data_IF_318522968404
#
_entry.id   IF_318522968404
#
_cell.length_a   1.000
_cell.length_b   1.000
_cell.length_c   1.000
_cell.angle_alpha   90.00
_cell.angle_beta   90.00
_cell.angle_gamma   90.00
#
_symmetry.space_group_name_H-M   'P 1'
#
loop_
_entity.id
_entity.type
_entity.pdbx_description
1 polymer ?
#
# COMPACT_ATOMS: atom_id res chain seq x y z
N UNK A 1 25.47 -26.85 56.67
CA UNK A 1 24.28 -26.23 55.70
C UNK A 1 24.44 -24.77 55.38
N UNK A 2 25.00 -25.08 53.88
CA UNK A 2 25.05 -23.63 53.13
C UNK A 2 24.04 -23.17 53.10
N UNK A 3 23.61 -21.85 53.46
CA UNK A 3 22.18 -21.36 53.50
C UNK A 3 22.14 -20.56 51.85
N UNK A 4 20.80 -21.00 51.84
CA UNK A 4 20.07 -20.64 50.09
C UNK A 4 19.97 -18.97 50.11
N UNK A 5 20.68 -18.51 49.59
CA UNK A 5 20.79 -17.24 49.20
C UNK A 5 19.53 -17.22 48.07
N UNK A 6 18.23 -16.97 48.42
CA UNK A 6 17.30 -16.79 47.40
C UNK A 6 17.59 -15.67 46.84
N UNK A 7 18.42 -15.60 45.51
CA UNK A 7 18.26 -14.50 44.31
C UNK A 7 16.65 -14.01 44.02
N UNK A 8 15.93 -13.11 44.68
CA UNK A 8 15.39 -12.37 44.47
C UNK A 8 15.76 -11.34 43.12
N UNK A 9 15.59 -12.20 41.92
CA UNK A 9 15.42 -11.38 40.68
C UNK A 9 14.05 -11.12 40.48
N UNK A 10 14.49 -9.24 40.22
CA UNK A 10 13.27 -8.24 39.80
C UNK A 10 12.54 -8.60 39.06
N UNK A 11 11.17 -9.41 39.80
CA UNK A 11 10.04 -9.87 38.70
C UNK A 11 9.92 -8.71 37.89
N UNK A 12 10.68 -7.95 36.82
CA UNK A 12 9.89 -7.32 35.98
C UNK A 12 8.74 -7.27 35.56
N UNK A 13 8.27 -6.50 36.04
CA UNK A 13 6.23 -6.67 35.79
C UNK A 13 6.15 -6.52 34.19
N UNK A 14 5.97 -7.53 33.36
CA UNK A 14 5.78 -7.95 32.27
C UNK A 14 3.90 -6.70 32.42
N UNK A 15 3.76 -6.14 31.83
CA UNK A 15 2.74 -5.34 31.47
C UNK A 15 1.84 -6.00 30.70
N UNK A 16 0.56 -6.14 31.32
CA UNK A 16 -0.89 -6.54 30.44
C UNK A 16 -1.14 -5.55 28.98
N UNK A 17 -1.21 -6.30 28.01
CA UNK A 17 -1.31 -5.33 27.41
C UNK A 17 -2.87 -4.76 27.31
N UNK A 18 -2.82 -3.16 26.20
CA UNK A 18 -3.49 -2.60 26.89
C UNK A 18 -4.89 -3.25 25.50
N UNK A 19 -5.76 -2.48 25.96
CA UNK A 19 -6.82 -2.52 25.22
C UNK A 19 -6.77 -2.50 23.72
N UNK A 20 -6.37 -1.52 23.25
CA UNK A 20 -5.96 -1.13 21.85
C UNK A 20 -4.59 -2.25 21.36
N UNK A 21 -3.84 -2.67 22.16
CA UNK A 21 -2.83 -3.60 21.40
C UNK A 21 -3.52 -5.23 21.39
N UNK A 22 -4.26 -5.28 22.34
CA UNK A 22 -5.23 -6.89 22.58
C UNK A 22 -5.46 -6.69 21.49
N UNK A 23 -6.70 -6.08 21.04
CA UNK A 23 -7.58 -5.43 19.77
C UNK A 23 -6.81 -6.01 18.47
N UNK A 24 -5.62 -5.02 18.37
CA UNK A 24 -5.28 -5.62 16.71
C UNK A 24 -4.55 -6.82 17.07
N UNK A 25 -3.80 -7.29 17.87
CA UNK A 25 -3.39 -8.96 18.06
C UNK A 25 -4.11 -9.77 18.06
N UNK A 26 -5.78 -9.74 19.19
CA UNK A 26 -6.82 -10.64 18.25
C UNK A 26 -7.15 -10.79 17.14
N UNK A 27 -7.16 -9.08 16.52
CA UNK A 27 -7.69 -9.21 15.26
C UNK A 27 -6.72 -9.67 14.33
N UNK A 28 -5.68 -10.02 14.30
CA UNK A 28 -4.86 -10.63 13.26
C UNK A 28 -4.76 -12.26 13.98
N UNK A 29 -4.95 -12.30 14.75
CA UNK A 29 -5.69 -13.99 15.04
C UNK A 29 -6.58 -14.36 13.98
N UNK A 30 -7.64 -13.77 14.41
CA UNK A 30 -9.04 -14.33 13.51
C UNK A 30 -8.72 -14.15 12.42
N UNK A 31 -7.71 -13.48 11.77
CA UNK A 31 -7.56 -13.56 10.38
C UNK A 31 -6.78 -14.81 10.27
N UNK A 32 -5.62 -15.03 11.09
CA UNK A 32 -4.66 -16.32 10.87
C UNK A 32 -5.60 -17.38 10.74
N UNK A 33 -6.58 -17.84 11.82
CA UNK A 33 -7.26 -18.95 11.88
C UNK A 33 -7.97 -19.06 10.39
N UNK A 34 -8.25 -17.88 10.14
CA UNK A 34 -8.76 -18.71 8.22
C UNK A 34 -8.12 -18.36 7.26
N UNK A 35 -6.82 -17.99 7.14
CA UNK A 35 -6.00 -17.66 6.57
C UNK A 35 -4.30 -18.99 6.05
N UNK A 36 -4.34 -19.58 5.58
CA UNK A 36 -3.65 -21.15 5.95
C UNK A 36 -1.64 -19.88 5.38
N UNK A 37 -1.84 -18.73 4.65
CA UNK A 37 -0.70 -18.44 4.55
C UNK A 37 -0.42 -17.67 5.87
N UNK A 38 -1.78 -16.77 6.38
CA UNK A 38 -1.33 -16.00 7.41
C UNK A 38 -1.26 -16.35 8.51
N UNK A 39 -1.70 -17.77 8.99
CA UNK A 39 -1.26 -18.99 10.38
C UNK A 39 -0.09 -19.25 10.75
N UNK A 40 0.79 -18.84 9.62
CA UNK A 40 2.28 -19.24 10.15
C UNK A 40 3.45 -18.43 9.74
N UNK A 41 3.62 -17.19 10.05
CA UNK A 41 4.50 -15.89 9.53
C UNK A 41 5.87 -16.65 9.32
N UNK A 42 6.23 -17.34 10.17
CA UNK A 42 7.48 -17.98 10.21
C UNK A 42 7.68 -18.55 9.26
N UNK A 43 6.51 -19.21 8.77
CA UNK A 43 7.02 -20.54 7.29
C UNK A 43 7.03 -19.97 6.16
N UNK A 44 6.17 -18.45 5.66
CA UNK A 44 5.81 -17.12 5.32
C UNK A 44 7.48 -17.60 4.55
N UNK A 45 7.92 -16.67 5.39
CA UNK A 45 9.48 -16.22 5.83
C UNK A 45 10.41 -17.09 5.65
N UNK A 46 10.46 -17.98 5.94
CA UNK A 46 11.60 -19.57 5.03
C UNK A 46 11.16 -19.37 3.57
N UNK A 47 10.19 -19.64 3.30
CA UNK A 47 9.31 -19.94 1.90
C UNK A 47 9.48 -18.61 0.55
N UNK A 48 9.74 -17.24 1.24
CA UNK A 48 9.76 -16.79 0.63
C UNK A 48 8.43 -16.21 -0.06
N UNK A 49 7.52 -16.17 0.76
CA UNK A 49 5.91 -16.00 0.21
C UNK A 49 5.54 -15.20 0.62
N UNK A 50 5.87 -14.21 1.36
CA UNK A 50 5.41 -13.00 2.12
C UNK A 50 3.57 -13.52 2.94
N UNK A 51 3.34 -12.25 3.28
CA UNK A 51 1.67 -12.38 4.00
C UNK A 51 0.74 -12.41 2.83
N UNK A 52 -0.06 -12.91 3.44
CA UNK A 52 -1.86 -12.52 2.25
C UNK A 52 -1.87 -10.84 2.26
N UNK A 53 -2.80 -10.15 1.19
CA UNK A 53 -2.72 -8.80 1.35
C UNK A 53 -3.62 -7.94 2.52
N UNK A 54 -4.36 -8.64 2.73
CA UNK A 54 -4.76 -8.08 4.36
C UNK A 54 -4.37 -8.70 5.66
N UNK A 55 -3.69 -9.75 5.14
CA UNK A 55 -2.65 -9.90 6.36
C UNK A 55 -1.20 -8.87 6.51
N UNK A 56 -0.91 -8.73 5.78
CA UNK A 56 -0.17 -6.95 5.57
C UNK A 56 -0.82 -6.16 6.43
N UNK A 57 -1.75 -5.60 5.81
CA UNK A 57 -2.41 -4.44 6.59
C UNK A 57 -2.38 -4.57 8.00
N UNK A 58 -2.72 -6.03 8.73
CA UNK A 58 -3.16 -6.51 9.89
C UNK A 58 -1.86 -6.46 10.60
N UNK A 59 -0.51 -6.90 10.08
CA UNK A 59 0.54 -7.52 10.26
C UNK A 59 1.27 -5.43 10.77
N UNK A 60 0.90 -4.53 9.93
CA UNK A 60 1.93 -3.28 9.64
C UNK A 60 0.63 -2.68 11.26
N UNK A 61 -0.70 -3.19 11.01
CA UNK A 61 -0.96 -2.51 12.29
C UNK A 61 -0.41 -2.92 13.84
N UNK A 62 -0.30 -4.23 13.88
CA UNK A 62 0.46 -5.38 14.79
C UNK A 62 2.12 -4.03 15.31
N UNK A 63 2.95 -4.13 14.54
CA UNK A 63 4.06 -3.63 14.13
C UNK A 63 3.68 -1.43 14.29
N UNK A 64 2.43 -1.13 14.57
CA UNK A 64 2.22 0.38 14.81
C UNK A 64 2.56 0.46 16.45
N UNK A 65 2.15 -0.99 17.18
CA UNK A 65 1.39 -0.76 18.60
C UNK A 65 2.56 -1.52 19.37
N UNK A 66 3.41 -2.66 18.43
CA UNK A 66 3.98 -3.55 19.27
C UNK A 66 5.20 -3.71 18.15
N UNK A 67 6.42 -4.14 19.25
CA UNK A 67 7.57 -4.64 17.88
C UNK A 67 8.19 -5.82 19.06
N UNK A 68 9.01 -6.50 18.82
CA UNK A 68 10.19 -7.79 19.09
C UNK A 68 11.01 -7.16 19.33
N UNK A 69 11.92 -7.41 20.10
CA UNK A 69 13.46 -7.24 20.60
C UNK A 69 13.99 -8.35 21.22
N UNK A 70 15.09 -8.82 20.90
CA UNK A 70 15.65 -10.09 20.99
C UNK A 70 14.93 -11.02 22.46
N UNK A 71 13.64 -11.68 21.25
CA UNK A 71 12.50 -12.34 21.62
C UNK A 71 11.76 -12.35 22.79
N UNK A 72 11.61 -10.83 23.38
CA UNK A 72 11.03 -9.94 23.82
C UNK A 72 10.11 -9.01 23.05
N UNK A 73 8.95 -8.37 23.69
CA UNK A 73 7.85 -8.23 23.13
C UNK A 73 7.75 -6.89 23.96
N UNK A 74 7.90 -5.40 23.28
CA UNK A 74 7.80 -4.34 23.62
C UNK A 74 6.36 -3.59 23.12
N UNK A 75 5.96 -2.75 23.94
CA UNK A 75 4.95 -1.65 23.43
C UNK A 75 5.64 -0.30 22.86
N UNK A 76 5.03 0.20 21.90
CA UNK A 76 5.47 1.33 21.15
C UNK A 76 5.04 2.30 21.83
N UNK A 77 3.84 2.65 21.97
CA UNK A 77 2.67 3.78 22.57
C UNK A 77 2.59 3.83 24.07
N UNK A 78 3.81 4.05 24.70
CA UNK A 78 3.50 5.12 26.20
C UNK A 78 4.02 5.85 25.52
N UNK A 79 3.13 6.97 27.04
CA UNK A 79 2.79 8.46 26.75
C UNK A 79 4.35 8.61 27.32
N UNK A 80 4.96 7.65 28.00
CA UNK A 80 6.30 8.18 28.59
C UNK A 80 7.36 8.14 27.61
N UNK A 81 7.12 7.84 26.33
CA UNK A 81 7.94 7.65 24.84
C UNK A 81 8.85 6.72 25.51
N UNK A 82 8.90 5.70 26.16
CA UNK A 82 9.84 4.37 26.97
C UNK A 82 8.90 3.39 26.59
N UNK A 83 9.89 1.99 25.59
CA UNK A 83 9.17 1.02 25.38
C UNK A 83 9.11 0.32 26.48
N UNK A 84 7.41 -0.41 26.62
CA UNK A 84 7.29 -1.14 27.63
C UNK A 84 7.55 -2.29 27.18
N UNK A 85 7.80 -3.17 28.10
CA UNK A 85 7.91 -4.69 27.96
C UNK A 85 6.26 -5.45 28.49
N UNK A 86 5.45 -5.81 27.22
CA UNK A 86 4.60 -6.74 27.78
C UNK A 86 4.50 -7.94 27.31
N UNK A 87 3.79 -8.08 27.70
CA UNK A 87 2.94 -10.06 27.92
C UNK A 87 2.06 -10.49 26.72
N UNK A 88 2.30 -11.05 25.80
CA UNK A 88 1.17 -11.70 25.03
C UNK A 88 0.66 -12.71 25.34
N UNK A 89 -0.72 -13.24 25.62
CA UNK A 89 -0.74 -14.15 25.91
C UNK A 89 -0.40 -15.28 25.05
N UNK A 90 -0.36 -17.08 25.42
CA UNK A 90 -0.02 -18.01 24.45
C UNK A 90 -0.96 -18.50 23.67
N UNK A 91 -2.06 -17.84 24.00
CA UNK A 91 -3.38 -18.55 23.02
C UNK A 91 -2.85 -17.96 21.73
N UNK A 92 -2.20 -16.55 21.37
CA UNK A 92 -2.17 -15.99 20.46
C UNK A 92 -0.56 -16.48 20.21
N UNK A 93 -0.65 -17.62 18.62
CA UNK A 93 0.29 -18.00 18.53
C UNK A 93 0.73 -17.61 17.34
N UNK A 94 0.11 -17.33 16.54
CA UNK A 94 -0.05 -16.41 14.98
C UNK A 94 0.82 -15.22 15.32
N UNK A 95 0.16 -14.37 16.21
CA UNK A 95 0.39 -13.16 16.39
C UNK A 95 2.11 -12.63 16.95
N UNK A 96 2.73 -14.25 18.17
CA UNK A 96 3.51 -14.58 18.67
C UNK A 96 4.87 -14.39 17.70
N UNK A 97 4.24 -15.59 16.58
CA UNK A 97 4.85 -16.27 15.46
C UNK A 97 5.22 -14.72 14.30
N UNK A 98 4.30 -13.96 14.05
CA UNK A 98 4.64 -12.73 13.25
C UNK A 98 5.92 -11.53 13.99
N UNK A 99 5.23 -11.49 15.13
CA UNK A 99 6.24 -10.25 15.70
C UNK A 99 7.59 -10.79 15.88
N UNK A 100 8.06 -12.15 15.85
CA UNK A 100 9.42 -12.99 15.99
C UNK A 100 9.49 -12.96 14.31
N UNK A 101 8.54 -13.22 12.87
CA UNK A 101 8.99 -13.32 11.93
C UNK A 101 9.51 -11.70 11.34
N UNK A 102 9.14 -10.22 11.88
CA UNK A 102 9.27 -8.81 12.06
C UNK A 102 10.83 -9.22 12.46
N UNK A 103 11.39 -9.14 13.58
CA UNK A 103 12.49 -9.58 14.06
C UNK A 103 13.33 -10.08 13.12
N UNK A 104 13.02 -11.29 12.52
CA UNK A 104 14.03 -11.78 11.87
C UNK A 104 14.35 -11.59 10.16
N UNK A 105 13.05 -10.18 9.90
CA UNK A 105 13.56 -9.03 8.74
C UNK A 105 12.27 -9.88 7.56
N UNK A 106 10.93 -10.12 8.11
CA UNK A 106 10.07 -10.12 7.24
C UNK A 106 9.48 -8.99 7.30
N UNK A 107 9.54 -8.79 5.54
CA UNK A 107 9.10 -7.45 5.13
C UNK A 107 8.16 -6.94 4.91
N UNK A 108 7.28 -5.66 5.69
CA UNK A 108 6.01 -5.64 4.97
C UNK A 108 5.64 -4.83 4.62
N UNK A 109 6.83 -5.04 3.39
CA UNK A 109 6.70 -4.02 2.09
C UNK A 109 5.36 -4.04 1.51
N UNK A 110 4.35 -3.62 1.06
CA UNK A 110 3.26 -3.25 0.12
C UNK A 110 4.53 -2.68 -1.17
N UNK A 111 4.39 -3.43 -2.01
CA UNK A 111 5.13 -3.16 -3.33
C UNK A 111 6.08 -2.11 -3.60
N UNK A 112 7.23 -2.25 -3.41
CA UNK A 112 7.84 -0.94 -3.70
C UNK A 112 7.11 -0.17 -5.17
N UNK A 113 6.91 0.90 -4.48
CA UNK A 113 6.23 2.26 -5.08
C UNK A 113 6.91 2.10 -6.90
N UNK A 114 6.34 1.59 -7.71
CA UNK A 114 6.72 1.33 -9.12
C UNK A 114 7.36 2.86 -9.60
N UNK A 115 8.79 2.92 -9.84
CA UNK A 115 9.29 4.41 -10.36
C UNK A 115 8.21 4.96 -11.24
N UNK A 116 7.99 5.94 -10.14
CA UNK A 116 7.32 7.32 -10.59
C UNK A 116 8.26 7.74 -12.20
N UNK A 117 7.45 7.56 -13.07
CA UNK A 117 8.06 7.66 -14.31
C UNK A 117 7.72 9.03 -14.77
N UNK A 118 7.96 10.29 -13.78
CA UNK A 118 8.30 11.59 -14.71
C UNK A 118 8.52 11.82 -16.30
N UNK A 119 7.38 11.63 -16.99
CA UNK A 119 7.25 12.53 -17.96
C UNK A 119 7.94 13.85 -18.10
N UNK A 120 9.23 14.36 -18.15
CA UNK A 120 9.63 15.57 -17.95
C UNK A 120 9.22 16.16 -19.34
N UNK A 121 8.60 17.02 -19.75
CA UNK A 121 7.64 17.52 -20.61
C UNK A 121 8.62 18.29 -21.39
N UNK A 122 9.71 18.77 -21.22
CA UNK A 122 10.90 19.52 -21.69
C UNK A 122 12.06 19.00 -22.65
N UNK A 123 12.25 17.79 -22.40
CA UNK A 123 13.06 16.78 -23.20
C UNK A 123 12.33 16.15 -24.20
N UNK A 124 12.68 16.09 -25.62
CA UNK A 124 12.22 15.20 -27.10
C UNK A 124 12.88 13.80 -26.22
N UNK A 125 12.06 12.86 -26.10
CA UNK A 125 12.67 11.78 -25.83
C UNK A 125 13.97 11.25 -27.06
N UNK A 126 15.13 10.83 -26.48
CA UNK A 126 15.98 10.43 -27.78
C UNK A 126 15.63 9.26 -28.17
N UNK A 127 15.19 9.35 -29.20
CA UNK A 127 14.55 7.83 -30.36
C UNK A 127 15.47 6.81 -29.70
N UNK A 128 15.50 5.71 -28.98
CA UNK A 128 15.77 5.14 -28.77
C UNK A 128 16.69 3.74 -29.82
N UNK A 129 18.30 3.87 -30.20
CA UNK A 129 18.54 3.60 -31.14
C UNK A 129 17.98 2.35 -31.17
N UNK A 130 17.48 1.76 -31.89
CA UNK A 130 16.75 0.07 -31.80
C UNK A 130 18.76 -0.48 -31.95
N UNK A 131 19.11 -1.33 -31.44
CA UNK A 131 20.02 -2.17 -31.65
C UNK A 131 19.41 -2.47 -33.14
N UNK A 132 21.16 -2.66 -33.76
CA UNK A 132 21.68 -2.45 -35.39
C UNK A 132 21.12 -4.15 -35.72
N UNK A 133 19.79 -4.60 -35.92
CA UNK A 133 19.70 -5.75 -36.51
C UNK A 133 19.74 -5.09 -38.28
N UNK A 134 21.00 -5.73 -38.50
CA UNK A 134 21.39 -6.14 -40.11
C UNK A 134 19.86 -6.97 -40.80
N UNK A 135 19.27 -6.58 -41.16
CA UNK A 135 18.07 -6.82 -41.96
C UNK A 135 18.93 -7.01 -43.24
N UNK A 136 19.22 -8.32 -44.25
CA UNK A 136 19.66 -8.24 -45.34
C UNK A 136 18.73 -7.54 -47.06
N UNK A 137 17.46 -7.29 -46.31
CA UNK A 137 16.38 -6.64 -47.39
C UNK A 137 16.07 -5.14 -46.94
N UNK A 138 16.26 -4.39 -48.26
CA UNK A 138 15.08 -3.39 -47.79
C UNK A 138 13.98 -3.81 -48.89
N UNK A 139 12.81 -4.36 -47.62
CA UNK A 139 11.47 -4.44 -48.28
C UNK A 139 10.72 -2.71 -47.77
N UNK A 140 10.68 -2.07 -48.95
CA UNK A 140 10.14 -0.74 -48.89
C UNK A 140 8.69 -1.18 -50.10
N UNK A 141 7.93 -2.09 -49.53
CA UNK A 141 6.22 -2.15 -50.07
C UNK A 141 5.37 -2.07 -49.13
N UNK A 142 4.57 -1.26 -48.94
CA UNK A 142 3.42 -0.53 -48.44
C UNK A 142 2.55 -1.34 -49.31
N UNK A 143 2.37 -2.45 -48.54
CA UNK A 143 1.25 -3.70 -48.87
C UNK A 143 -0.03 -2.93 -48.15
N UNK A 144 -0.90 -2.38 -49.46
CA UNK A 144 -2.11 -1.72 -49.55
C UNK A 144 -2.94 -2.59 -48.98
N UNK A 145 -3.35 -2.81 -47.90
CA UNK A 145 -4.24 -3.47 -47.32
C UNK A 145 -5.41 -3.17 -47.87
N UNK A 146 -6.21 -3.98 -49.22
CA UNK A 146 -7.63 -3.68 -49.29
C UNK A 146 -8.40 -3.39 -48.49
N UNK A 147 -9.23 -2.14 -48.19
CA UNK A 147 -10.20 -1.81 -47.18
C UNK A 147 -11.32 -2.93 -46.53
N UNK A 148 -11.20 -3.53 -45.21
CA UNK A 148 -12.11 -4.32 -45.11
C UNK A 148 -13.15 -3.84 -45.00
N UNK A 149 -14.40 -4.42 -45.94
CA UNK A 149 -15.76 -3.68 -45.74
C UNK A 149 -16.33 -4.23 -44.52
N UNK A 150 -16.04 -2.62 -43.69
CA UNK A 150 -17.19 -3.23 -42.41
C UNK A 150 -18.29 -3.37 -42.68
N UNK A 151 -18.66 -4.46 -42.27
CA UNK A 151 -20.24 -5.07 -42.49
C UNK A 151 -20.39 -4.60 -41.21
N UNK A 152 -21.77 -3.73 -41.37
CA UNK A 152 -22.30 -2.90 -40.18
C UNK A 152 -22.36 -2.60 -39.05
N UNK A 153 -21.52 -2.27 -37.91
CA UNK A 153 -21.94 -2.22 -36.51
C UNK A 153 -22.93 -1.24 -36.48
N UNK A 154 -24.06 -2.21 -35.99
CA UNK A 154 -25.64 -2.27 -35.56
C UNK A 154 -25.52 0.02 -34.56
N UNK A 155 -25.28 0.99 -35.29
CA UNK A 155 -25.52 1.95 -34.40
C UNK A 155 -26.82 2.17 -33.94
N UNK A 156 -27.14 2.12 -32.92
CA UNK A 156 -28.58 1.86 -32.14
C UNK A 156 -28.44 3.64 -31.44
N UNK A 157 -29.57 4.31 -32.71
CA UNK A 157 -29.92 5.65 -32.85
C UNK A 157 -30.94 5.93 -31.79
N UNK A 158 -30.97 6.44 -30.77
CA UNK A 158 -32.19 6.59 -29.86
C UNK A 158 -33.06 7.92 -30.79
N UNK A 159 -34.11 8.01 -31.45
CA UNK A 159 -34.63 8.77 -31.83
C UNK A 159 -35.38 9.98 -30.65
N UNK A 160 -34.69 10.56 -30.23
CA UNK A 160 -35.22 11.50 -29.11
C UNK A 160 -36.60 12.33 -29.84
N UNK A 161 -37.83 11.61 -29.26
CA UNK A 161 -38.80 12.80 -29.27
C UNK A 161 -38.74 14.03 -29.44
N UNK A 162 -39.08 14.48 -30.42
CA UNK A 162 -39.22 16.57 -30.56
C UNK A 162 -39.07 17.09 -29.56
N UNK A 163 -38.39 18.13 -29.72
CA UNK A 163 -38.39 19.58 -29.01
C UNK A 163 -38.27 19.87 -28.07
N UNK A 164 -37.13 19.70 -27.14
CA UNK A 164 -36.97 20.80 -25.86
C UNK A 164 -36.14 22.12 -25.97
N UNK A 165 -36.34 23.25 -26.36
CA UNK A 165 -35.57 23.88 -26.68
C UNK A 165 -34.23 24.68 -25.27
N UNK A 166 -34.38 23.86 -24.40
CA UNK A 166 -33.53 24.29 -22.85
C UNK A 166 -32.53 23.18 -22.90
N UNK A 167 -31.89 22.31 -23.74
CA UNK A 167 -30.47 21.68 -23.21
C UNK A 167 -29.87 22.40 -23.80
N UNK A 168 -29.37 23.39 -22.97
CA UNK A 168 -27.91 23.86 -23.04
C UNK A 168 -27.01 22.65 -22.60
N UNK A 169 -25.55 22.90 -23.16
CA UNK A 169 -24.75 21.27 -22.82
C UNK A 169 -24.93 21.62 -21.82
N UNK A 170 -24.62 20.50 -20.88
CA UNK A 170 -24.04 19.66 -19.87
C UNK A 170 -22.47 20.26 -19.55
N UNK A 171 -22.36 19.86 -20.42
CA UNK A 171 -20.65 19.78 -21.37
C UNK A 171 -19.89 21.26 -21.22
N UNK A 172 -20.72 22.66 -21.12
CA UNK A 172 -20.12 24.11 -20.96
C UNK A 172 -20.26 24.34 -18.93
N UNK A 173 -21.07 24.20 -18.67
CA UNK A 173 -20.88 23.73 -17.39
C UNK A 173 -20.05 23.63 -16.43
N UNK A 174 -20.05 22.13 -17.14
CA UNK A 174 -18.94 21.03 -16.03
C UNK A 174 -17.44 21.66 -16.70
N UNK A 175 -17.58 22.68 -17.93
CA UNK A 175 -16.05 23.28 -18.64
C UNK A 175 -15.98 24.67 -17.70
N UNK A 176 -17.03 25.60 -17.17
CA UNK A 176 -16.53 26.27 -16.76
C UNK A 176 -16.13 26.11 -14.77
N UNK A 177 -16.63 25.20 -14.37
CA UNK A 177 -16.43 24.64 -13.22
C UNK A 177 -15.21 23.86 -13.37
N UNK A 178 -14.78 23.26 -14.43
CA UNK A 178 -12.89 22.57 -14.51
C UNK A 178 -12.42 24.07 -14.46
N UNK A 179 -12.49 25.58 -14.72
CA UNK A 179 -11.85 26.42 -15.34
C UNK A 179 -11.72 27.10 -13.55
N UNK A 180 -13.14 27.07 -13.06
CA UNK A 180 -13.07 27.64 -11.76
C UNK A 180 -12.24 26.94 -10.60
N UNK A 181 -12.13 25.68 -10.68
CA UNK A 181 -11.39 24.76 -9.55
C UNK A 181 -10.10 24.91 -9.56
N UNK A 182 -9.01 25.03 -10.96
CA UNK A 182 -8.29 25.58 -11.75
C UNK A 182 -7.74 26.85 -10.84
N UNK A 183 -8.61 27.61 -11.28
CA UNK A 183 -8.85 29.50 -10.71
C UNK A 183 -8.52 29.52 -9.39
N UNK A 184 -8.97 28.90 -8.65
CA UNK A 184 -9.02 29.20 -6.58
C UNK A 184 -7.64 28.32 -6.61
N UNK A 185 -7.05 27.41 -7.24
CA UNK A 185 -5.89 26.52 -7.13
C UNK A 185 -4.49 27.77 -6.49
N UNK A 186 -4.64 28.84 -8.10
CA UNK A 186 -3.06 29.65 -8.43
C UNK A 186 -3.78 31.07 -7.28
N UNK A 187 -5.26 30.76 -6.83
CA UNK A 187 -5.35 32.58 -5.59
C UNK A 187 -4.64 32.32 -4.64
N UNK A 188 -4.28 30.72 -4.26
CA UNK A 188 -4.14 30.31 -2.79
C UNK A 188 -2.79 30.14 -2.70
N UNK A 189 -1.92 30.29 -3.89
CA UNK A 189 -0.17 29.99 -3.76
C UNK A 189 0.08 31.49 -3.74
N UNK A 190 -0.44 32.85 -3.71
CA UNK A 190 0.11 34.32 -3.39
C UNK A 190 -0.24 35.13 -2.18
N UNK A 191 0.12 34.74 -1.22
CA UNK A 191 0.25 35.67 -0.24
C UNK A 191 1.29 35.36 1.05
N UNK A 192 2.51 35.24 0.76
CA UNK A 192 4.02 35.41 1.33
C UNK A 192 4.47 36.87 1.54
N UNK A 193 3.77 37.85 1.75
CA UNK A 193 4.23 38.79 2.52
C UNK A 193 5.27 38.99 3.92
N UNK A 194 6.47 38.91 3.21
CA UNK A 194 7.63 39.39 4.12
C UNK A 194 7.26 40.37 4.95
N UNK A 195 7.15 40.26 6.46
CA UNK A 195 7.67 41.46 6.98
C UNK A 195 8.62 41.46 7.48
N UNK A 196 9.51 42.27 6.74
CA UNK A 196 10.88 42.80 7.86
C UNK A 196 11.46 44.26 7.11
#
# INVERSE_FOLDING_TARGET
MPAIEVYEYPVHLESELRDDELYVVSRYEHHAEHCARCANPLRALKEDSGLCQRGYGHAELVATYLFSRHDKVYSVARESGEPTRVHIPREYKSANALLLALELGLELREEKPLPVITYDVGKPATPRRSAEVEDPYPCTEIIERSPQTLKGSRTICYRSPRGSPHRGSLYETDAVDRLERHSQVYKTRRSTRYFR
#
